data_IF_212601774923
#
_entry.id   IF_212601774923
#
_cell.length_a   1.000
_cell.length_b   1.000
_cell.length_c   1.000
_cell.angle_alpha   90.00
_cell.angle_beta   90.00
_cell.angle_gamma   90.00
#
_symmetry.space_group_name_H-M   'P 1'
#
loop_
_entity.id
_entity.type
_entity.pdbx_description
1 polymer ?
#
# COMPACT_ATOMS: atom_id res chain seq x y z
N UNK A 1 -9.19 17.67 4.96
CA UNK A 1 -9.95 18.10 3.56
C UNK A 1 -11.21 17.33 2.87
N UNK A 2 -12.01 17.56 1.92
CA UNK A 2 -13.14 16.39 1.78
C UNK A 2 -12.93 16.17 -0.01
N UNK A 3 -12.34 15.23 -0.30
CA UNK A 3 -11.91 15.17 -1.93
C UNK A 3 -13.51 14.37 -2.58
N UNK A 4 -13.71 14.73 -3.47
CA UNK A 4 -14.57 14.62 -4.55
C UNK A 4 -14.51 14.16 -5.97
N UNK A 5 -13.94 13.11 -6.18
CA UNK A 5 -13.05 12.57 -7.58
C UNK A 5 -11.95 13.88 -8.32
N UNK A 6 -11.08 13.59 -6.99
CA UNK A 6 -10.45 15.45 -7.37
C UNK A 6 -9.07 14.07 -7.84
N UNK A 7 -7.92 14.63 -9.05
CA UNK A 7 -6.94 14.16 -9.49
C UNK A 7 -5.81 14.43 -9.02
N UNK A 8 -5.27 14.06 -8.05
CA UNK A 8 -3.84 14.15 -8.07
C UNK A 8 -2.58 13.65 -9.48
N UNK A 9 -2.14 14.91 -10.09
CA UNK A 9 -1.70 14.38 -11.16
C UNK A 9 -2.59 13.48 -12.46
N UNK A 10 -2.20 12.97 -12.72
CA UNK A 10 -3.19 12.42 -14.34
C UNK A 10 -3.05 11.18 -14.10
N UNK A 11 -2.79 10.30 -12.89
CA UNK A 11 -3.43 9.11 -12.74
C UNK A 11 -3.94 8.37 -11.09
N UNK A 12 -4.02 9.65 -10.50
CA UNK A 12 -4.40 9.42 -9.09
C UNK A 12 -5.67 10.28 -8.96
N UNK A 13 -6.58 9.42 -8.69
CA UNK A 13 -8.06 10.00 -8.48
C UNK A 13 -8.72 9.81 -7.50
N UNK A 14 -9.02 10.42 -6.25
CA UNK A 14 -9.96 10.14 -4.94
C UNK A 14 -11.13 10.65 -4.32
N UNK A 15 -11.83 10.04 -3.34
CA UNK A 15 -12.69 10.18 -3.75
C UNK A 15 -13.59 9.75 -1.90
N UNK A 16 -13.28 10.68 -1.11
CA UNK A 16 -14.10 10.62 0.21
C UNK A 16 -15.28 10.06 0.03
N UNK A 17 -15.97 9.44 0.92
CA UNK A 17 -17.17 8.67 0.96
C UNK A 17 -17.58 7.85 2.45
N UNK A 18 -18.02 8.23 3.62
CA UNK A 18 -18.59 8.04 4.66
C UNK A 18 -19.46 7.11 5.08
N UNK A 19 -20.01 6.78 3.89
CA UNK A 19 -20.93 5.81 3.10
C UNK A 19 -20.35 4.94 2.16
N UNK A 20 -19.39 5.18 1.53
CA UNK A 20 -19.03 4.21 0.70
C UNK A 20 -19.68 3.70 -0.37
N UNK A 21 -20.31 4.81 -0.75
CA UNK A 21 -21.63 5.35 -2.05
C UNK A 21 -20.53 5.95 -2.78
N UNK A 22 -19.85 5.65 -4.13
CA UNK A 22 -19.73 6.16 -5.26
C UNK A 22 -19.60 5.11 -6.40
N UNK A 23 -19.50 6.21 -7.77
CA UNK A 23 -19.46 5.47 -8.92
C UNK A 23 -18.15 5.21 -9.56
N UNK A 24 -17.40 4.48 -9.49
CA UNK A 24 -15.95 3.93 -9.85
C UNK A 24 -15.50 4.72 -11.39
N UNK A 25 -14.75 5.02 -11.41
CA UNK A 25 -14.41 5.34 -12.52
C UNK A 25 -13.53 4.33 -12.81
N UNK A 26 -13.11 4.09 -14.28
CA UNK A 26 -12.19 2.69 -14.94
C UNK A 26 -10.67 2.92 -14.17
N UNK A 27 -10.34 1.83 -13.81
CA UNK A 27 -9.01 1.83 -13.75
C UNK A 27 -7.87 0.44 -13.23
N UNK A 28 -7.04 0.56 -12.31
CA UNK A 28 -6.69 -0.51 -12.57
C UNK A 28 -6.10 -0.75 -11.46
N UNK A 29 -5.76 -0.40 -10.23
CA UNK A 29 -5.64 -0.11 -8.79
C UNK A 29 -6.62 0.51 -8.13
N UNK A 30 -6.85 -0.36 -7.14
CA UNK A 30 -8.09 0.30 -6.56
C UNK A 30 -7.19 0.14 -4.95
N UNK A 31 -6.98 1.23 -3.91
CA UNK A 31 -6.69 2.03 -2.84
C UNK A 31 -7.84 2.20 -2.00
N UNK A 32 -8.21 1.61 -0.87
CA UNK A 32 -9.17 1.24 0.12
C UNK A 32 -8.43 1.49 1.45
N UNK A 33 -8.96 2.73 1.98
CA UNK A 33 -9.19 3.59 3.55
C UNK A 33 -10.60 3.02 3.78
N UNK A 34 -10.59 1.68 4.71
CA UNK A 34 -11.99 1.64 5.42
C UNK A 34 -12.12 1.37 7.07
N UNK A 35 -11.98 2.57 7.70
CA UNK A 35 -11.40 2.69 8.78
C UNK A 35 -13.29 2.75 9.50
N UNK A 36 -14.02 3.05 8.81
CA UNK A 36 -15.68 3.29 9.83
C UNK A 36 -16.71 2.41 9.36
N UNK A 37 -16.92 2.20 7.55
CA UNK A 37 -17.84 1.51 7.06
C UNK A 37 -18.09 -0.15 7.02
N UNK A 38 -18.24 -0.88 8.12
CA UNK A 38 -18.62 -2.29 8.42
C UNK A 38 -19.67 -2.96 7.78
N UNK A 39 -21.15 -2.05 6.95
CA UNK A 39 -21.84 -2.63 6.36
C UNK A 39 -21.52 -3.54 4.90
N UNK A 40 -21.79 -4.72 5.29
CA UNK A 40 -21.27 -6.24 4.08
C UNK A 40 -22.01 -5.40 3.27
N UNK A 41 -23.67 -5.37 3.26
CA UNK A 41 -24.00 -5.38 1.69
C UNK A 41 -23.65 -3.57 1.19
N UNK A 42 -22.87 -2.70 1.43
CA UNK A 42 -22.37 -1.33 1.07
C UNK A 42 -21.14 -1.69 0.40
N UNK A 43 -20.36 -2.99 1.40
CA UNK A 43 -19.04 -3.41 1.01
C UNK A 43 -19.24 -4.36 -0.55
N UNK A 44 -20.16 -4.94 -0.32
CA UNK A 44 -20.24 -5.71 -1.25
C UNK A 44 -20.55 -5.16 -2.82
N UNK A 45 -21.21 -4.19 -2.70
CA UNK A 45 -21.71 -3.62 -3.70
C UNK A 45 -20.59 -2.64 -4.38
N UNK A 46 -19.65 -1.96 -3.32
CA UNK A 46 -18.55 -1.24 -3.74
C UNK A 46 -17.51 -1.78 -4.47
N UNK A 47 -17.41 -3.29 -3.79
CA UNK A 47 -16.35 -4.55 -4.29
C UNK A 47 -16.87 -4.64 -5.88
N UNK A 48 -18.16 -5.37 -5.82
CA UNK A 48 -18.57 -5.03 -7.66
C UNK A 48 -18.79 -4.78 -8.22
N UNK A 49 -18.80 -3.15 -7.94
CA UNK A 49 -18.44 -1.80 -8.62
C UNK A 49 -17.16 -1.71 -8.86
N UNK A 50 -16.46 -1.65 -8.50
CA UNK A 50 -14.87 -1.91 -8.72
C UNK A 50 -14.40 -3.12 -9.56
N UNK A 51 -14.84 -4.50 -9.17
CA UNK A 51 -14.40 -5.40 -10.71
C UNK A 51 -14.80 -5.34 -11.54
N UNK A 52 -16.38 -4.68 -11.77
CA UNK A 52 -16.78 -4.37 -12.99
C UNK A 52 -15.99 -3.27 -13.96
N UNK A 53 -15.62 -2.41 -13.22
CA UNK A 53 -14.80 -0.98 -13.83
C UNK A 53 -13.43 -1.63 -13.71
N UNK A 54 -12.76 -2.67 -14.19
CA UNK A 54 -11.36 -3.72 -14.43
C UNK A 54 -10.62 -3.08 -13.33
N UNK A 55 -10.85 -2.87 -12.41
CA UNK A 55 -9.80 -2.91 -10.65
C UNK A 55 -9.12 -4.37 -10.62
N UNK A 56 -7.63 -4.66 -10.84
CA UNK A 56 -7.09 -6.18 -10.42
C UNK A 56 -6.41 -6.12 -9.44
N UNK A 57 -5.82 -5.27 -8.98
CA UNK A 57 -4.71 -4.93 -7.61
C UNK A 57 -5.64 -4.49 -6.72
N UNK A 58 -5.33 -4.46 -5.63
CA UNK A 58 -6.27 -4.12 -4.29
C UNK A 58 -5.17 -3.84 -3.05
N UNK A 59 -5.10 -2.51 -2.58
CA UNK A 59 -4.35 -1.90 -1.47
C UNK A 59 -5.33 -1.54 -0.23
N UNK A 60 -5.18 -2.52 0.59
CA UNK A 60 -6.34 -1.82 1.83
C UNK A 60 -5.68 -1.73 2.88
N UNK A 61 -6.06 -0.49 4.04
CA UNK A 61 -6.24 0.23 5.08
C UNK A 61 -7.31 0.32 6.10
N UNK A 62 -6.94 -0.06 7.14
CA UNK A 62 -7.94 0.32 8.20
C UNK A 62 -9.01 -0.70 9.04
N UNK A 63 -9.33 -0.38 9.95
CA UNK A 63 -10.02 -1.37 11.05
C UNK A 63 -10.50 -2.84 10.02
N UNK A 64 -11.22 -2.10 8.77
CA UNK A 64 -12.51 -2.98 7.69
C UNK A 64 -11.60 -3.61 6.98
N UNK A 65 -10.47 -3.63 6.64
CA UNK A 65 -9.72 -3.89 5.79
C UNK A 65 -9.74 -5.53 5.31
N UNK A 66 -10.22 -6.16 6.32
CA UNK A 66 -10.11 -7.43 6.32
C UNK A 66 -11.64 -8.09 5.72
N UNK A 67 -12.43 -7.12 5.68
CA UNK A 67 -14.05 -7.40 5.94
C UNK A 67 -14.12 -7.48 3.92
N UNK A 68 -13.41 -5.75 3.80
CA UNK A 68 -13.22 -5.76 2.35
C UNK A 68 -12.67 -7.04 1.23
N UNK A 69 -11.11 -7.42 2.19
CA UNK A 69 -10.21 -8.15 1.33
C UNK A 69 -10.89 -9.69 1.06
N UNK A 70 -11.91 -10.04 1.76
CA UNK A 70 -12.72 -11.42 2.14
C UNK A 70 -13.79 -10.95 1.06
N UNK A 71 -14.54 -9.82 0.58
CA UNK A 71 -15.67 -9.69 -0.15
C UNK A 71 -15.11 -9.15 -1.52
N UNK A 72 -13.96 -9.08 -1.56
CA UNK A 72 -12.99 -9.17 -3.03
C UNK A 72 -12.62 -10.47 -3.53
N UNK A 73 -12.18 -11.31 -2.47
CA UNK A 73 -11.55 -12.51 -2.81
C UNK A 73 -13.25 -13.49 -3.02
N UNK A 74 -14.45 -12.96 -2.29
CA UNK A 74 -15.51 -13.84 -3.29
C UNK A 74 -16.12 -13.95 -4.58
N UNK A 75 -15.88 -12.29 -4.72
CA UNK A 75 -16.51 -11.30 -6.09
C UNK A 75 -15.68 -11.92 -7.07
N UNK A 76 -14.20 -12.02 -6.89
CA UNK A 76 -13.30 -12.01 -8.11
C UNK A 76 -13.00 -13.72 -8.58
N UNK A 77 -13.69 -14.86 -8.01
CA UNK A 77 -14.19 -16.10 -8.24
C UNK A 77 -14.40 -16.45 -9.54
N UNK A 78 -14.87 -15.29 -10.25
CA UNK A 78 -15.46 -15.55 -11.49
C UNK A 78 -14.42 -15.21 -12.72
N UNK A 79 -13.24 -14.41 -12.00
CA UNK A 79 -12.20 -13.48 -12.86
C UNK A 79 -10.72 -13.51 -13.31
N UNK A 80 -9.60 -12.99 -13.90
CA UNK A 80 -8.60 -13.61 -13.51
C UNK A 80 -7.82 -13.09 -12.12
N UNK A 81 -6.69 -13.45 -12.11
CA UNK A 81 -5.82 -13.11 -11.14
C UNK A 81 -5.59 -11.72 -10.35
N UNK A 82 -6.45 -11.47 -9.25
CA UNK A 82 -6.21 -10.61 -8.44
C UNK A 82 -5.41 -10.56 -7.68
N UNK A 83 -4.73 -9.41 -7.23
CA UNK A 83 -3.94 -9.27 -6.00
C UNK A 83 -4.47 -8.08 -5.05
N UNK A 84 -4.42 -8.97 -3.89
CA UNK A 84 -4.78 -8.02 -2.54
C UNK A 84 -4.04 -8.08 -1.47
N UNK A 85 -3.73 -7.08 -1.30
CA UNK A 85 -3.10 -6.74 -0.31
C UNK A 85 -4.04 -5.57 1.42
N UNK A 86 -3.91 -6.26 2.28
CA UNK A 86 -4.93 -5.72 3.59
C UNK A 86 -3.97 -5.35 4.81
N UNK A 87 -4.30 -4.49 5.24
CA UNK A 87 -3.27 -4.32 7.02
C UNK A 87 -4.37 -3.46 7.16
N UNK A 88 -4.39 -3.80 8.68
CA UNK A 88 -5.47 -2.32 9.91
C UNK A 88 -4.17 -1.66 10.55
N UNK A 89 -2.68 -2.09 10.15
CA UNK A 89 -1.85 -0.91 10.91
C UNK A 89 -0.86 -0.58 9.56
N UNK A 90 -0.71 -0.52 8.28
CA UNK A 90 0.14 -0.22 7.69
C UNK A 90 0.22 1.06 7.08
N UNK A 91 -0.28 2.00 7.50
CA UNK A 91 -0.41 2.86 6.56
C UNK A 91 0.24 3.49 6.00
N UNK A 92 1.66 3.35 5.99
CA UNK A 92 2.88 4.17 5.41
C UNK A 92 2.91 3.23 3.64
N UNK A 93 2.79 2.02 4.34
CA UNK A 93 2.77 1.01 3.04
C UNK A 93 1.96 1.26 1.88
N UNK A 94 0.98 1.64 2.18
CA UNK A 94 -0.35 2.13 1.43
C UNK A 94 0.14 3.37 0.52
N UNK A 95 0.45 4.20 1.19
CA UNK A 95 1.12 5.68 0.51
C UNK A 95 2.52 5.25 -0.17
N UNK A 96 3.57 4.63 0.24
CA UNK A 96 4.57 4.34 -0.66
C UNK A 96 4.23 3.28 -1.87
N UNK A 97 3.04 2.29 -1.52
CA UNK A 97 2.48 1.60 -2.71
C UNK A 97 2.09 2.42 -4.05
N UNK A 98 0.94 3.17 -3.26
CA UNK A 98 0.72 4.31 -4.17
C UNK A 98 1.35 4.75 -4.70
N UNK A 99 2.34 6.05 -3.87
CA UNK A 99 4.30 6.67 -4.38
C UNK A 99 4.33 5.62 -5.61
N UNK A 100 4.62 4.45 -6.08
CA UNK A 100 5.67 3.57 -6.72
C UNK A 100 4.72 3.30 -7.64
N UNK A 101 3.09 3.02 -7.55
CA UNK A 101 2.51 2.85 -8.51
C UNK A 101 2.39 4.06 -9.62
N UNK A 102 2.39 5.82 -8.65
CA UNK A 102 1.84 6.92 -9.71
C UNK A 102 3.84 6.58 -10.89
N UNK A 103 4.73 6.80 -9.92
CA UNK A 103 6.17 6.62 -10.86
C UNK A 103 6.34 6.03 -11.43
N UNK A 104 6.14 4.38 -11.29
CA UNK A 104 6.44 3.32 -12.50
C UNK A 104 5.51 2.84 -13.04
N UNK A 105 4.42 2.88 -12.88
CA UNK A 105 3.30 3.10 -13.56
C UNK A 105 2.34 3.81 -13.98
N UNK A 106 3.21 5.03 -15.07
CA UNK A 106 1.94 6.17 -15.20
C UNK A 106 0.96 5.80 -15.76
N UNK A 107 1.30 4.86 -16.63
CA UNK A 107 -0.25 4.34 -18.08
C UNK A 107 -1.42 4.20 -16.91
N UNK A 108 -1.20 3.35 -15.57
CA UNK A 108 -1.90 2.77 -15.00
C UNK A 108 -3.00 4.09 -14.27
N UNK A 109 -4.22 3.98 -14.08
CA UNK A 109 -5.09 4.99 -13.00
C UNK A 109 -5.04 4.06 -11.51
N UNK A 110 -4.90 4.63 -10.68
CA UNK A 110 -5.13 4.21 -8.79
C UNK A 110 -6.00 5.49 -8.71
N UNK A 111 -7.27 4.42 -8.52
CA UNK A 111 -8.54 5.06 -8.04
C UNK A 111 -8.72 4.59 -5.94
N UNK A 112 -8.48 6.16 -5.28
CA UNK A 112 -8.31 6.11 -4.09
C UNK A 112 -9.63 6.25 -3.00
N UNK A 113 -10.49 5.39 -2.28
CA UNK A 113 -11.58 5.50 -1.87
C UNK A 113 -11.80 5.30 -0.43
N UNK A 114 -12.04 6.34 0.04
CA UNK A 114 -11.87 6.33 1.95
C UNK A 114 -13.24 6.39 2.46
N UNK A 115 -13.58 5.58 3.38
CA UNK A 115 -14.67 6.75 3.99
C UNK A 115 -14.28 7.37 5.48
N UNK A 116 -12.20 7.65 5.41
CA UNK A 116 -12.02 8.43 6.49
C UNK A 116 -11.34 9.20 6.32
N UNK A 117 -11.75 10.71 6.05
CA UNK A 117 -11.22 12.12 5.43
C UNK A 117 -9.60 12.28 6.07
N UNK A 118 -9.37 11.91 7.31
CA UNK A 118 -8.56 12.45 8.38
C UNK A 118 -7.19 11.34 7.58
N UNK A 119 -7.57 10.11 7.65
CA UNK A 119 -6.48 9.04 6.73
C UNK A 119 -6.41 9.67 5.18
N UNK A 120 -7.37 10.20 4.40
CA UNK A 120 -6.98 10.72 3.13
C UNK A 120 -5.95 11.38 3.52
N UNK A 121 -6.22 12.56 3.82
CA UNK A 121 -5.05 14.06 4.26
C UNK A 121 -3.90 13.29 4.73
N UNK A 122 -4.01 12.25 5.64
CA UNK A 122 -2.92 12.33 5.84
C UNK A 122 -1.83 11.13 4.45
N UNK A 123 -2.61 10.48 3.77
CA UNK A 123 -2.30 10.34 2.84
C UNK A 123 -1.71 10.96 1.23
N UNK A 124 -2.32 11.94 1.41
CA UNK A 124 -2.24 12.99 0.39
C UNK A 124 -0.70 13.46 0.71
N UNK A 125 -0.94 14.34 2.23
CA UNK A 125 0.39 15.18 2.52
C UNK A 125 1.75 14.11 2.64
N UNK A 126 1.60 13.27 3.23
CA UNK A 126 3.27 11.75 2.60
C UNK A 126 3.39 11.81 1.08
N UNK A 127 2.10 11.38 0.45
CA UNK A 127 2.69 11.04 -0.55
C UNK A 127 2.87 12.52 -1.35
N UNK A 128 2.94 13.86 -1.15
CA UNK A 128 3.14 15.13 -1.71
C UNK A 128 4.91 14.83 -0.69
N UNK A 129 5.21 14.99 -0.21
CA UNK A 129 6.59 14.97 0.70
C UNK A 129 6.94 13.63 -0.31
N UNK A 130 7.03 12.66 -0.73
CA UNK A 130 7.67 10.99 -1.32
C UNK A 130 8.02 11.73 -3.12
N UNK A 131 6.47 11.93 -3.41
CA UNK A 131 6.88 12.56 -4.45
C UNK A 131 7.45 13.87 -5.30
N UNK A 132 7.61 14.71 -4.44
CA UNK A 132 8.79 15.91 -4.04
C UNK A 132 10.06 15.67 -3.83
N UNK A 133 10.34 14.43 -3.43
CA UNK A 133 12.21 14.20 -2.88
C UNK A 133 12.21 14.40 -1.82
N UNK A 134 10.91 15.06 -0.66
CA UNK A 134 11.37 15.25 0.72
C UNK A 134 11.40 14.13 1.63
N UNK A 135 10.87 12.82 1.01
CA UNK A 135 11.01 11.72 1.80
C UNK A 135 12.78 11.01 1.82
N UNK A 136 13.03 10.45 2.76
CA UNK A 136 14.52 9.86 2.70
C UNK A 136 14.41 8.60 1.72
N UNK A 137 13.11 7.93 1.86
CA UNK A 137 12.51 6.47 0.56
C UNK A 137 12.17 7.46 -0.74
N UNK A 138 12.58 6.89 -1.86
CA UNK A 138 12.03 7.04 -2.74
C UNK A 138 10.76 6.09 -3.13
N UNK A 139 10.57 6.22 -4.06
CA UNK A 139 8.95 5.03 -4.80
C UNK A 139 10.13 3.97 -6.02
N UNK A 140 11.72 4.43 -5.94
CA UNK A 140 12.54 3.05 -6.60
C UNK A 140 13.37 2.15 -4.83
N UNK A 141 13.43 3.24 -4.62
CA UNK A 141 13.97 2.65 -2.94
C UNK A 141 13.26 1.14 -2.57
N UNK A 142 11.57 2.09 -2.47
CA UNK A 142 10.35 1.27 -1.77
C UNK A 142 10.21 -0.31 -2.85
N UNK A 143 10.58 0.21 -4.43
CA UNK A 143 10.03 -1.03 -5.21
C UNK A 143 11.17 -1.94 -4.96
N UNK A 144 12.34 -1.50 -5.41
CA UNK A 144 13.69 -2.80 -4.56
C UNK A 144 13.15 -3.48 -3.56
N UNK A 145 13.15 -2.63 -1.85
CA UNK A 145 12.60 -3.22 -0.87
C UNK A 145 11.52 -4.50 -1.09
N UNK A 146 10.47 -3.87 -1.90
CA UNK A 146 9.59 -4.79 -1.92
C UNK A 146 9.81 -6.12 -2.62
N UNK A 147 10.84 -5.93 -3.33
CA UNK A 147 10.79 -6.94 -4.71
C UNK A 147 12.52 -7.83 -3.73
N UNK A 148 12.77 -7.56 -2.70
CA UNK A 148 13.73 -7.98 -1.78
C UNK A 148 14.91 -8.00 -2.62
N UNK A 149 16.31 -7.76 -2.09
CA UNK A 149 17.47 -7.58 -1.86
C UNK A 149 18.80 -7.82 -1.47
N UNK A 150 19.72 -8.58 -1.77
CA UNK A 150 20.99 -8.70 -1.03
C UNK A 150 21.99 -7.30 -1.16
N UNK A 151 22.62 -7.12 0.27
CA UNK A 151 23.50 -5.93 0.75
C UNK A 151 24.74 -6.39 1.38
N UNK A 152 25.64 -5.80 1.02
CA UNK A 152 26.51 -6.01 2.21
C UNK A 152 26.98 -4.31 3.40
N UNK A 153 26.47 -4.97 4.41
CA UNK A 153 26.70 -3.72 5.72
C UNK A 153 27.81 -4.18 6.61
N UNK A 154 29.16 -3.07 7.00
CA UNK A 154 29.46 -3.09 8.03
C UNK A 154 30.62 -4.64 7.04
N UNK A 155 31.03 -4.84 6.17
CA UNK A 155 31.49 -5.92 5.49
C UNK A 155 30.86 -7.32 5.63
N UNK A 156 29.59 -7.17 6.08
CA UNK A 156 29.06 -8.88 6.36
C UNK A 156 28.05 -8.49 5.21
N UNK A 157 27.29 -10.03 4.40
CA UNK A 157 26.34 -9.92 4.19
C UNK A 157 24.98 -10.15 4.91
N UNK A 158 24.24 -9.46 4.02
CA UNK A 158 22.37 -9.01 4.64
C UNK A 158 21.99 -9.57 3.64
N UNK A 159 20.39 -9.79 3.81
CA UNK A 159 19.52 -10.07 2.86
C UNK A 159 18.21 -9.35 3.30
N UNK A 160 17.23 -9.12 2.21
CA UNK A 160 15.72 -8.76 2.38
C UNK A 160 15.36 -9.22 1.87
N UNK A 161 13.80 -10.11 1.99
CA UNK A 161 13.16 -11.20 1.72
C UNK A 161 11.84 -10.55 1.94
N UNK A 162 10.89 -9.77 1.28
CA UNK A 162 9.46 -9.30 1.18
C UNK A 162 8.90 -10.75 0.49
N UNK A 163 7.80 -11.48 1.28
CA UNK A 163 7.06 -12.39 1.17
C UNK A 163 5.80 -12.59 1.59
N UNK A 164 5.28 -13.56 1.59
CA UNK A 164 4.20 -13.95 3.25
C UNK A 164 4.73 -13.44 4.24
N UNK A 165 6.03 -14.16 4.56
CA UNK A 165 6.75 -13.50 5.47
C UNK A 165 7.91 -12.50 4.83
N UNK A 166 7.97 -11.65 6.20
CA UNK A 166 9.44 -10.35 6.02
C UNK A 166 11.02 -10.93 6.50
N UNK A 167 11.91 -11.64 5.86
CA UNK A 167 13.15 -11.95 6.15
C UNK A 167 13.66 -10.54 6.70
N UNK A 168 14.69 -10.28 7.38
CA UNK A 168 15.88 -9.69 6.87
C UNK A 168 17.17 -9.56 8.20
N UNK A 169 18.16 -9.54 7.65
CA UNK A 169 18.99 -9.27 8.94
C UNK A 169 20.81 -9.69 7.66
N UNK A 170 21.55 -10.57 8.68
CA UNK A 170 22.82 -10.64 8.04
C UNK A 170 22.54 -12.34 7.53
N UNK A 171 23.48 -12.66 6.69
CA UNK A 171 23.22 -13.82 6.04
C UNK A 171 23.56 -15.04 7.41
N UNK A 172 22.54 -15.87 7.72
CA UNK A 172 22.84 -16.89 8.77
C UNK A 172 22.24 -16.51 10.60
N UNK A 173 21.93 -14.88 10.64
CA UNK A 173 21.22 -14.51 11.62
C UNK A 173 19.87 -13.30 11.21
N UNK A 174 19.03 -14.33 10.22
CA UNK A 174 17.93 -13.18 10.14
C UNK A 174 17.07 -13.73 10.90
N UNK A 175 16.12 -12.22 10.77
CA UNK A 175 14.86 -12.35 11.35
C UNK A 175 13.35 -12.59 10.52
N UNK A 176 12.36 -13.05 11.22
CA UNK A 176 11.15 -12.85 10.81
C UNK A 176 10.05 -12.29 11.52
N UNK A 177 9.29 -11.45 10.71
CA UNK A 177 8.31 -10.40 10.47
C UNK A 177 7.50 -10.65 10.15
N UNK A 178 6.19 -10.28 10.74
CA UNK A 178 4.72 -10.72 9.96
C UNK A 178 4.61 -8.86 9.29
N UNK A 179 4.81 -7.99 9.52
CA UNK A 179 4.34 -6.92 8.95
C UNK A 179 5.97 -5.99 8.21
N UNK A 180 5.92 -5.40 7.14
CA UNK A 180 7.09 -5.06 6.40
C UNK A 180 7.53 -3.59 7.63
N UNK A 181 6.27 -3.09 7.79
CA UNK A 181 6.92 -2.16 8.99
C UNK A 181 7.45 -2.43 10.26
N UNK A 182 7.21 -3.56 10.87
CA UNK A 182 8.01 -4.42 11.50
C UNK A 182 9.58 -4.67 11.34
N UNK A 183 9.71 -4.74 10.68
CA UNK A 183 11.06 -5.62 9.59
C UNK A 183 11.98 -3.85 9.47
N UNK A 184 10.96 -3.06 9.16
CA UNK A 184 11.96 -1.84 8.60
C UNK A 184 12.38 -0.66 9.58
N UNK A 185 11.63 -0.96 10.91
CA UNK A 185 11.80 -0.33 12.11
C UNK A 185 12.94 -0.81 12.73
N UNK A 186 12.89 -2.37 13.09
CA UNK A 186 13.41 -3.27 13.92
C UNK A 186 15.32 -3.17 13.98
N UNK A 187 16.07 -2.82 14.48
CA UNK A 187 17.48 -2.53 15.06
C UNK A 187 18.28 -3.87 14.88
N UNK A 188 18.29 -4.11 13.81
CA UNK A 188 18.89 -5.94 13.74
C UNK A 188 20.44 -5.41 13.45
N UNK A 189 20.93 -4.33 12.56
CA UNK A 189 22.16 -4.51 11.97
C UNK A 189 23.08 -2.94 13.00
N UNK A 190 23.76 -3.51 13.96
CA UNK A 190 24.71 -2.99 14.56
C UNK A 190 24.10 -2.15 15.89
N UNK A 191 22.58 -2.60 15.90
CA UNK A 191 21.85 -1.40 16.84
C UNK A 191 20.83 -0.45 15.97
N UNK A 192 21.24 -1.00 14.54
CA UNK A 192 20.47 0.50 13.67
C UNK A 192 19.47 -0.62 12.96
N UNK A 193 17.84 0.40 12.59
CA UNK A 193 17.37 -0.46 11.72
C UNK A 193 17.62 0.24 10.15
N UNK A 194 16.62 -0.73 9.43
CA UNK A 194 17.06 -0.87 7.80
C UNK A 194 16.74 0.54 7.12
N UNK A 195 15.82 1.37 7.97
CA UNK A 195 15.23 2.58 7.71
C UNK A 195 16.90 3.41 7.74
N UNK A 196 17.60 3.44 9.21
CA UNK A 196 18.51 4.42 9.34
C UNK A 196 20.01 3.54 8.52
N UNK A 197 20.36 2.72 7.72
CA UNK A 197 20.80 2.23 7.26
C UNK A 197 20.51 2.40 6.02
N UNK A 198 19.81 3.04 5.18
CA UNK A 198 19.06 2.77 4.21
C UNK A 198 20.51 4.00 3.36
N UNK A 199 20.67 4.36 3.50
CA UNK A 199 21.92 5.86 2.92
C UNK A 199 22.90 5.14 2.92
N UNK A 200 23.64 4.39 4.10
CA UNK A 200 24.78 3.59 3.84
C UNK A 200 25.05 2.27 3.27
N UNK A 201 23.94 1.76 2.96
CA UNK A 201 23.82 0.63 1.38
C UNK A 201 23.96 0.36 0.27
#
# INVERSE_FOLDING_TARGET
MYYNYEWIGDNICIKDSHVMNFEPISGNNAFIISHHVRDKLKIERGVKSLLENGFRYFNIFGEFSDLWAKAISIGSKTSNKIKIEASKIEMSRMVYDLAMMKVLKPDLINYVISDDEYFTEYLVEDLEKIISGNSTFTPYDWKEFKEGFEFSYNKKDAIISVSKDIVIGFLGDEKTFDTINDAFYYKIFDGKSLYEIWNEI
#
